data_IF_654802281834
#
_entry.id   IF_654802281834
#
_cell.length_a   1.000
_cell.length_b   1.000
_cell.length_c   1.000
_cell.angle_alpha   90.00
_cell.angle_beta   90.00
_cell.angle_gamma   90.00
#
_symmetry.space_group_name_H-M   'P 1'
#
loop_
_entity.id
_entity.type
_entity.pdbx_description
1 polymer ?
#
# COMPACT_ATOMS: atom_id res chain seq x y z
N UNK A 1 -4.62 -20.59 4.20
CA UNK A 1 -5.92 -20.98 5.08
C UNK A 1 -7.04 -20.89 4.04
N UNK A 2 -7.89 -21.62 4.24
CA UNK A 2 -9.30 -22.20 3.42
C UNK A 2 -9.70 -20.44 3.76
N UNK A 3 -11.08 -19.87 2.96
CA UNK A 3 -11.93 -18.35 2.77
C UNK A 3 -13.03 -18.98 4.15
N UNK A 4 -13.38 -17.88 4.83
CA UNK A 4 -14.90 -18.08 5.12
C UNK A 4 -16.11 -18.24 4.30
N UNK A 5 -16.80 -18.98 4.14
CA UNK A 5 -17.74 -19.33 4.07
C UNK A 5 -18.92 -18.84 4.50
N UNK A 6 -18.99 -19.09 5.07
CA UNK A 6 -20.33 -18.73 6.41
C UNK A 6 -20.17 -18.29 7.69
N UNK A 7 -20.83 -17.70 8.56
CA UNK A 7 -21.09 -17.76 9.81
C UNK A 7 -21.94 -17.78 10.59
N UNK A 8 -22.64 -18.88 11.07
CA UNK A 8 -23.66 -19.50 11.98
C UNK A 8 -23.63 -19.66 13.33
N UNK A 9 -24.45 -19.21 14.42
CA UNK A 9 -24.52 -19.76 16.01
C UNK A 9 -23.01 -20.03 16.22
N UNK A 10 -22.22 -18.40 16.21
CA UNK A 10 -20.79 -18.21 17.03
C UNK A 10 -19.53 -19.09 16.51
N UNK A 11 -19.95 -19.97 15.20
CA UNK A 11 -19.27 -20.82 14.17
C UNK A 11 -19.05 -20.34 12.61
N UNK A 12 -17.80 -20.38 12.92
CA UNK A 12 -17.17 -19.98 11.08
C UNK A 12 -17.05 -21.06 10.57
N UNK A 13 -17.67 -21.06 9.23
CA UNK A 13 -17.41 -22.33 8.34
C UNK A 13 -16.79 -22.11 6.84
N UNK A 14 -15.62 -22.70 7.17
CA UNK A 14 -14.56 -22.52 5.93
C UNK A 14 -14.65 -23.24 4.90
N UNK A 15 -14.71 -22.61 3.82
CA UNK A 15 -14.27 -23.46 2.35
C UNK A 15 -14.28 -24.85 1.65
N UNK A 16 -13.56 -25.19 2.57
CA UNK A 16 -12.76 -27.27 2.59
C UNK A 16 -13.91 -27.73 3.73
N UNK A 17 -14.91 -27.37 3.97
CA UNK A 17 -15.63 -28.07 4.71
C UNK A 17 -15.22 -27.59 6.64
N UNK A 18 -14.18 -27.39 6.78
CA UNK A 18 -13.93 -27.30 8.45
C UNK A 18 -14.24 -26.08 9.00
N UNK A 19 -14.86 -26.17 10.71
CA UNK A 19 -15.74 -25.36 11.04
C UNK A 19 -14.54 -25.06 12.18
N UNK A 20 -14.82 -23.32 12.78
CA UNK A 20 -13.79 -22.87 13.81
C UNK A 20 -15.44 -22.67 14.42
N UNK A 21 -15.56 -23.25 16.17
CA UNK A 21 -16.95 -22.91 16.80
C UNK A 21 -16.63 -21.57 18.11
N UNK A 22 -17.33 -21.78 18.45
CA UNK A 22 -16.94 -20.81 20.24
C UNK A 22 -16.38 -19.42 19.65
N UNK A 23 -16.88 -18.87 18.46
CA UNK A 23 -16.16 -17.13 18.28
C UNK A 23 -17.05 -16.59 19.08
N UNK A 24 -16.13 -16.18 19.82
CA UNK A 24 -16.61 -14.58 20.77
C UNK A 24 -16.57 -12.98 19.65
N UNK A 25 -15.59 -13.10 18.87
CA UNK A 25 -15.06 -12.04 17.80
C UNK A 25 -14.51 -12.35 16.88
N UNK A 26 -14.95 -11.63 15.84
CA UNK A 26 -14.29 -11.53 14.25
C UNK A 26 -14.18 -10.16 13.87
N UNK A 27 -12.79 -10.32 13.56
CA UNK A 27 -12.35 -8.71 12.97
C UNK A 27 -11.92 -8.92 11.84
N UNK A 28 -12.33 -7.80 11.19
CA UNK A 28 -12.52 -7.68 9.44
C UNK A 28 -11.00 -7.25 9.18
N UNK A 29 -9.83 -8.03 9.22
CA UNK A 29 -8.55 -7.43 8.11
C UNK A 29 -8.67 -7.41 6.74
N UNK A 30 -9.98 -6.59 6.38
CA UNK A 30 -9.93 -7.01 4.60
C UNK A 30 -9.47 -5.47 3.82
N UNK A 31 -8.96 -5.02 4.81
CA UNK A 31 -8.43 -3.55 4.04
C UNK A 31 -9.76 -2.20 4.05
N UNK A 32 -9.14 -1.61 2.81
CA UNK A 32 -10.12 -0.29 2.70
C UNK A 32 -10.38 0.09 1.41
N UNK A 33 -11.63 0.58 1.07
CA UNK A 33 -11.93 0.87 -0.35
C UNK A 33 -11.57 2.52 -0.92
N UNK A 34 -10.81 2.64 -1.72
CA UNK A 34 -10.74 4.58 -2.50
C UNK A 34 -12.30 4.49 -2.66
N UNK A 35 -12.38 6.20 -2.04
CA UNK A 35 -13.65 6.90 -2.27
C UNK A 35 -13.35 8.28 -2.26
N UNK A 36 -13.43 9.47 -2.84
CA UNK A 36 -13.47 10.85 -3.16
C UNK A 36 -14.35 11.61 -3.33
N UNK A 37 -15.10 11.27 -2.26
CA UNK A 37 -16.27 11.94 -1.84
C UNK A 37 -16.33 14.05 -2.60
N UNK A 38 -15.05 14.58 -2.61
CA UNK A 38 -15.10 15.88 -2.86
C UNK A 38 -14.64 15.60 -4.06
N UNK A 39 -14.34 14.99 -5.02
CA UNK A 39 -13.71 14.97 -6.50
C UNK A 39 -14.48 13.52 -7.36
N UNK A 40 -15.98 14.06 -7.06
CA UNK A 40 -17.08 13.23 -7.75
C UNK A 40 -17.02 12.95 -9.17
N UNK A 41 -16.30 13.70 -10.12
CA UNK A 41 -15.68 13.57 -11.51
C UNK A 41 -14.28 12.44 -11.85
N UNK A 42 -13.78 12.35 -10.53
CA UNK A 42 -12.84 11.54 -10.41
C UNK A 42 -13.38 9.90 -10.72
N UNK A 43 -13.20 8.99 -11.62
CA UNK A 43 -13.54 7.62 -10.97
C UNK A 43 -12.73 6.80 -10.39
N UNK A 44 -13.62 6.12 -9.67
CA UNK A 44 -12.81 4.99 -8.65
C UNK A 44 -13.22 3.66 -9.06
N UNK A 45 -12.11 2.41 -9.65
CA UNK A 45 -12.47 1.52 -9.92
C UNK A 45 -11.52 0.66 -9.59
N UNK A 46 -11.68 -0.68 -9.15
CA UNK A 46 -10.95 -1.65 -8.25
C UNK A 46 -10.52 -1.47 -7.53
N UNK A 47 -10.58 -0.46 -6.99
CA UNK A 47 -10.35 -0.11 -5.89
C UNK A 47 -8.49 0.76 -5.97
N UNK A 48 -8.86 1.47 -7.18
CA UNK A 48 -7.74 2.82 -7.42
C UNK A 48 -8.40 3.44 -8.46
N UNK A 49 -7.61 4.40 -8.48
CA UNK A 49 -7.98 6.00 -9.68
C UNK A 49 -7.63 5.24 -10.52
N UNK A 50 -7.84 5.48 -11.59
CA UNK A 50 -7.80 5.24 -12.78
C UNK A 50 -7.49 6.45 -13.65
N UNK A 51 -6.17 6.14 -14.76
CA UNK A 51 -5.83 7.35 -15.67
C UNK A 51 -4.78 7.92 -14.82
N UNK A 52 -4.31 7.39 -13.96
CA UNK A 52 -2.93 8.54 -12.81
C UNK A 52 -1.47 8.15 -13.11
N UNK A 53 -1.02 8.47 -13.71
CA UNK A 53 0.35 8.36 -14.32
C UNK A 53 1.01 8.52 -13.48
N UNK A 54 2.10 7.45 -13.10
CA UNK A 54 2.81 7.07 -12.51
C UNK A 54 2.44 7.48 -10.61
N UNK A 55 0.95 7.14 -10.65
CA UNK A 55 0.05 7.60 -9.08
C UNK A 55 0.38 8.36 -9.06
N UNK A 56 0.73 9.91 -10.05
CA UNK A 56 0.71 11.27 -9.23
C UNK A 56 -0.44 11.40 -9.88
N UNK A 57 -0.31 12.51 -11.35
CA UNK A 57 -0.96 12.93 -12.56
C UNK A 57 -2.18 12.25 -12.88
N UNK A 58 -2.99 13.06 -12.76
CA UNK A 58 -4.31 12.91 -13.47
C UNK A 58 -4.24 12.66 -14.80
N UNK A 59 -4.39 12.29 -15.96
CA UNK A 59 -4.43 12.15 -17.78
C UNK A 59 -5.18 13.24 -18.03
N UNK A 60 -6.20 13.23 -17.28
CA UNK A 60 -7.25 14.31 -17.85
C UNK A 60 -7.71 15.54 -17.28
N UNK A 61 -6.75 16.00 -16.45
CA UNK A 61 -6.79 17.20 -15.82
C UNK A 61 -4.80 17.14 -14.94
N UNK A 62 -3.96 17.52 -15.91
CA UNK A 62 -2.78 17.49 -15.84
C UNK A 62 -2.55 18.37 -14.27
N UNK A 63 -3.19 19.47 -13.92
CA UNK A 63 -3.25 20.39 -12.60
C UNK A 63 -4.19 19.53 -11.46
N UNK A 64 -4.53 18.18 -11.38
CA UNK A 64 -5.27 17.20 -10.26
C UNK A 64 -3.74 16.16 -10.03
N UNK A 65 -3.13 15.96 -9.08
CA UNK A 65 -2.52 15.53 -8.52
C UNK A 65 -2.91 14.78 -7.29
N UNK A 66 -1.88 13.54 -7.23
CA UNK A 66 -2.13 12.57 -6.28
C UNK A 66 -0.95 12.19 -5.03
N UNK A 67 -0.55 12.16 -4.30
CA UNK A 67 0.48 12.09 -3.65
C UNK A 67 -0.28 10.67 -2.40
N UNK A 68 0.60 9.90 -2.68
CA UNK A 68 0.20 8.64 -2.12
C UNK A 68 -1.13 7.44 -2.34
N UNK A 69 -1.13 7.66 -3.78
CA UNK A 69 -2.11 6.93 -4.56
C UNK A 69 -1.21 5.63 -4.79
N UNK A 70 -0.04 5.14 -3.90
CA UNK A 70 0.59 3.47 -4.03
C UNK A 70 -0.12 2.59 -3.19
N UNK A 71 0.83 1.41 -3.08
CA UNK A 71 0.44 0.36 -2.03
C UNK A 71 1.90 -0.26 -1.45
N UNK A 72 1.62 -0.33 -0.98
CA UNK A 72 2.95 -1.06 -0.10
C UNK A 72 4.72 -0.72 -0.86
N UNK A 73 4.85 0.08 0.84
CA UNK A 73 6.50 0.08 0.34
C UNK A 73 7.10 1.14 1.49
N UNK A 74 8.27 1.71 1.00
CA UNK A 74 8.63 2.90 1.14
C UNK A 74 7.80 4.24 1.67
N UNK A 75 6.67 4.27 2.34
CA UNK A 75 5.76 5.45 1.83
C UNK A 75 6.50 6.93 2.24
N UNK A 76 7.15 6.86 3.28
CA UNK A 76 7.18 8.02 3.09
C UNK A 76 8.18 8.86 2.62
N UNK A 77 9.31 7.99 2.26
CA UNK A 77 9.83 8.09 0.62
C UNK A 77 9.40 8.55 -0.74
N UNK A 78 8.34 7.26 -0.84
CA UNK A 78 7.51 7.55 -2.07
C UNK A 78 7.09 8.81 -1.80
N UNK A 79 6.20 9.52 -0.91
CA UNK A 79 5.44 10.29 -0.70
C UNK A 79 6.59 11.54 -1.07
N UNK A 80 7.67 11.55 -0.85
CA UNK A 80 8.87 12.92 -0.55
C UNK A 80 9.03 12.96 -2.48
N UNK A 81 9.13 11.87 -3.23
CA UNK A 81 9.37 12.00 -4.52
C UNK A 81 8.26 12.39 -5.30
N UNK A 82 7.27 12.13 -5.26
CA UNK A 82 5.88 12.46 -5.31
C UNK A 82 5.35 13.84 -5.66
N UNK A 83 5.83 14.43 -3.91
CA UNK A 83 5.68 15.90 -3.53
C UNK A 83 6.69 16.35 -4.81
N UNK A 84 7.54 16.18 -4.54
CA UNK A 84 8.74 17.22 -5.21
C UNK A 84 8.51 17.25 -7.12
N UNK A 85 7.98 15.88 -7.48
CA UNK A 85 7.41 16.18 -9.07
C UNK A 85 6.04 17.14 -8.89
N UNK A 86 4.96 16.63 -8.02
CA UNK A 86 3.75 17.56 -8.14
C UNK A 86 4.10 19.07 -8.26
N UNK A 87 4.79 19.24 -6.73
CA UNK A 87 5.23 20.68 -6.93
C UNK A 87 6.18 21.07 -8.17
N UNK A 88 6.71 20.76 -8.69
CA UNK A 88 7.71 21.08 -9.85
C UNK A 88 6.72 20.97 -10.93
N UNK A 89 6.03 20.46 -11.31
CA UNK A 89 4.52 20.13 -12.31
C UNK A 89 3.97 21.69 -12.20
N UNK A 90 3.69 21.86 -11.08
CA UNK A 90 2.49 22.93 -10.87
C UNK A 90 3.25 24.47 -10.91
N UNK A 91 4.67 24.11 -10.52
CA UNK A 91 5.62 25.35 -10.24
C UNK A 91 5.89 25.74 -11.95
N UNK A 92 5.77 24.95 -13.30
CA UNK A 92 6.10 25.22 -14.40
C UNK A 92 7.75 24.93 -14.60
N UNK A 93 8.02 24.16 -13.54
CA UNK A 93 9.63 23.26 -13.45
C UNK A 93 10.10 22.24 -13.81
N UNK A 94 8.80 21.15 -13.95
CA UNK A 94 8.78 19.82 -14.89
C UNK A 94 7.41 19.72 -16.12
N UNK A 95 8.44 18.89 -16.62
CA UNK A 95 7.35 18.54 -17.96
C UNK A 95 6.79 17.48 -18.16
N UNK A 96 5.64 16.96 -18.40
CA UNK A 96 4.82 15.59 -18.72
C UNK A 96 4.91 15.37 -20.18
N UNK A 97 5.91 13.80 -20.21
CA UNK A 97 5.68 13.41 -21.45
C UNK A 97 3.91 13.49 -22.43
N UNK A 98 3.92 13.29 -23.35
CA UNK A 98 2.73 13.19 -24.20
C UNK A 98 1.89 12.06 -23.77
N UNK A 99 0.47 12.60 -23.89
CA UNK A 99 -0.64 11.82 -23.42
C UNK A 99 -0.55 10.36 -23.93
N UNK A 100 0.14 10.23 -25.00
CA UNK A 100 0.02 8.86 -25.24
C UNK A 100 0.96 7.98 -24.91
N UNK A 101 2.41 8.47 -24.13
CA UNK A 101 3.34 8.14 -23.03
C UNK A 101 3.00 7.55 -22.21
N UNK A 102 2.00 8.59 -21.61
CA UNK A 102 1.03 8.10 -19.96
C UNK A 102 0.25 7.08 -20.18
N UNK A 103 -0.71 7.04 -21.21
CA UNK A 103 -1.87 5.84 -21.29
C UNK A 103 -0.99 4.74 -21.85
N UNK A 104 -0.27 4.36 -22.54
CA UNK A 104 0.90 3.80 -22.62
C UNK A 104 1.72 2.63 -21.50
N UNK A 105 1.76 3.85 -20.74
CA UNK A 105 2.31 3.24 -19.16
C UNK A 105 1.31 2.67 -18.28
N UNK A 106 -0.04 3.33 -18.41
CA UNK A 106 -0.80 2.79 -17.49
C UNK A 106 -1.53 1.23 -18.36
N UNK A 107 -1.55 1.11 -19.57
CA UNK A 107 -2.20 -0.26 -20.98
C UNK A 107 -0.67 -1.19 -20.10
N UNK A 108 0.37 -0.71 -20.48
CA UNK A 108 1.97 -1.27 -19.99
C UNK A 108 1.47 -2.42 -18.47
N UNK A 109 1.25 -1.33 -17.38
CA UNK A 109 0.97 -1.72 -15.91
C UNK A 109 -0.20 -2.83 -15.55
N UNK A 110 -1.18 -2.28 -16.58
CA UNK A 110 -2.73 -3.01 -15.99
C UNK A 110 -2.40 -4.71 -16.77
N UNK A 111 -1.89 -4.68 -17.77
CA UNK A 111 -1.04 -6.09 -18.34
C UNK A 111 -0.07 -7.17 -17.47
N UNK A 112 0.86 -6.25 -16.67
CA UNK A 112 1.65 -6.36 -16.14
C UNK A 112 1.15 -6.98 -14.55
N UNK A 113 0.41 -6.55 -14.10
CA UNK A 113 0.53 -6.00 -12.57
C UNK A 113 -1.63 -6.26 -12.41
N UNK A 114 -2.76 -6.37 -13.53
CA UNK A 114 -3.79 -6.58 -13.22
C UNK A 114 -4.35 -5.08 -12.87
N UNK A 115 -5.64 -4.93 -12.94
CA UNK A 115 -6.24 -3.47 -13.21
C UNK A 115 -6.69 -3.79 -11.54
N UNK A 116 -6.12 -3.33 -10.22
CA UNK A 116 -6.73 -3.86 -9.21
C UNK A 116 -5.80 -3.51 -8.44
N UNK A 117 -5.58 -3.45 -6.94
CA UNK A 117 -4.83 -3.35 -5.89
C UNK A 117 -3.45 -3.25 -6.22
N UNK A 118 -3.01 -4.63 -7.06
CA UNK A 118 -1.58 -4.64 -7.39
C UNK A 118 -1.09 -3.47 -8.43
N UNK A 119 -1.97 -3.17 -9.00
CA UNK A 119 -1.75 -1.75 -10.22
C UNK A 119 -0.74 -0.95 -9.41
N UNK A 120 -1.07 0.01 -8.22
CA UNK A 120 -0.43 0.63 -7.12
C UNK A 120 0.57 0.27 -6.23
N UNK A 121 0.71 -1.38 -6.53
CA UNK A 121 1.73 -1.96 -5.47
C UNK A 121 3.40 -1.80 -6.36
N UNK A 122 4.07 -1.19 -5.63
CA UNK A 122 5.43 -0.90 -6.20
C UNK A 122 7.00 -1.86 -5.77
N UNK A 123 6.50 -2.70 -5.18
CA UNK A 123 7.47 -4.08 -5.06
C UNK A 123 7.35 -4.51 -5.71
N UNK A 124 8.54 -5.34 -6.36
CA UNK A 124 9.65 -5.47 -6.04
C UNK A 124 10.54 -4.06 -6.64
N UNK A 125 9.58 -3.26 -7.55
CA UNK A 125 10.40 -1.84 -8.66
C UNK A 125 10.79 -1.04 -7.63
N UNK A 126 10.92 -0.72 -6.82
CA UNK A 126 11.04 0.41 -6.05
C UNK A 126 12.52 0.93 -6.78
N UNK A 127 13.68 0.20 -7.43
CA UNK A 127 14.15 1.18 -8.15
C UNK A 127 14.12 2.29 -8.95
N UNK A 128 13.14 1.55 -10.00
CA UNK A 128 12.69 2.05 -11.25
C UNK A 128 11.94 3.28 -11.44
N UNK A 129 10.84 3.33 -10.15
CA UNK A 129 10.09 4.00 -9.78
C UNK A 129 10.73 5.35 -9.16
N UNK A 130 11.57 4.71 -8.31
CA UNK A 130 11.94 6.14 -7.55
C UNK A 130 12.98 7.26 -8.41
N UNK A 131 14.23 6.29 -9.56
CA UNK A 131 14.37 7.09 -10.67
C UNK A 131 13.62 7.46 -12.06
N UNK A 132 12.51 6.63 -11.87
CA UNK A 132 11.49 7.60 -12.83
C UNK A 132 10.84 8.65 -12.62
N UNK A 133 10.78 8.69 -11.04
CA UNK A 133 9.95 10.24 -10.47
C UNK A 133 11.22 11.13 -10.45
N UNK A 134 12.36 10.56 -10.30
CA UNK A 134 14.17 11.48 -10.08
C UNK A 134 13.43 12.60 -11.40
N UNK A 135 13.62 11.20 -12.44
CA UNK A 135 13.93 12.17 -13.99
C UNK A 135 12.79 12.72 -14.08
N UNK A 136 11.84 12.63 -13.68
CA UNK A 136 10.30 13.15 -14.36
C UNK A 136 10.53 14.57 -13.35
N UNK A 137 10.99 14.51 -12.36
CA UNK A 137 11.10 16.20 -11.30
C UNK A 137 11.98 16.90 -11.77
N UNK A 138 13.55 16.15 -12.35
CA UNK A 138 14.65 16.45 -12.77
C UNK A 138 15.09 17.21 -11.50
N UNK A 139 16.29 17.93 -11.85
CA UNK A 139 17.48 18.63 -10.47
C UNK A 139 16.77 19.75 -10.49
N UNK A 140 16.11 20.14 -10.95
CA UNK A 140 15.29 21.54 -10.49
C UNK A 140 16.13 22.63 -11.06
N UNK A 141 15.52 23.84 -10.71
CA UNK A 141 15.91 25.18 -11.83
C UNK A 141 16.48 26.15 -10.68
N UNK A 142 17.53 26.94 -11.27
CA UNK A 142 17.85 27.67 -10.27
C UNK A 142 19.06 27.38 -9.22
N UNK A 143 18.36 25.82 -8.76
CA UNK A 143 19.37 25.27 -7.69
C UNK A 143 17.95 25.31 -6.40
N UNK A 144 16.80 26.03 -6.44
CA UNK A 144 15.93 26.30 -5.78
C UNK A 144 14.84 24.81 -5.42
N UNK A 145 14.82 24.32 -4.57
CA UNK A 145 13.53 23.29 -3.93
C UNK A 145 14.20 22.03 -3.47
N UNK A 146 13.86 20.68 -3.64
CA UNK A 146 14.27 19.65 -2.63
C UNK A 146 15.14 19.06 -3.73
N UNK A 147 16.43 18.33 -3.91
CA UNK A 147 16.65 17.39 -4.58
C UNK A 147 16.88 16.49 -4.46
N UNK A 148 15.91 15.54 -5.55
CA UNK A 148 15.74 13.94 -5.14
C UNK A 148 17.27 12.86 -5.03
N UNK A 149 17.88 12.61 -3.89
CA UNK A 149 18.86 11.78 -4.21
C UNK A 149 18.39 10.42 -4.97
N UNK A 150 19.64 9.97 -6.06
CA UNK A 150 19.87 8.81 -6.35
C UNK A 150 19.00 7.51 -5.72
N UNK A 151 18.46 6.87 -6.14
CA UNK A 151 17.85 5.76 -5.22
C UNK A 151 19.07 4.77 -4.69
N UNK A 152 18.91 4.73 -3.27
CA UNK A 152 19.73 3.77 -2.36
C UNK A 152 18.84 2.35 -1.98
N UNK A 153 19.73 1.39 -2.93
CA UNK A 153 19.44 -0.49 -2.49
C UNK A 153 19.43 -0.64 -0.62
N UNK A 154 20.50 0.17 -0.24
CA UNK A 154 20.01 0.26 1.50
C UNK A 154 18.74 0.51 2.25
N UNK A 155 18.05 1.24 1.14
CA UNK A 155 16.64 1.86 1.52
C UNK A 155 16.05 0.38 1.44
N UNK A 156 15.36 0.08 0.53
CA UNK A 156 15.00 -1.49 1.12
C UNK A 156 15.27 -2.45 1.83
N UNK A 157 17.07 -2.80 2.18
CA UNK A 157 17.30 -3.73 2.84
C UNK A 157 16.84 -3.14 4.62
N UNK A 158 16.97 -1.72 4.74
CA UNK A 158 16.44 -1.54 6.12
C UNK A 158 14.69 -1.62 6.03
N UNK A 159 14.52 -0.78 5.11
CA UNK A 159 12.86 -1.48 5.09
C UNK A 159 12.15 -3.01 6.06
N UNK A 160 13.13 -4.10 4.63
CA UNK A 160 12.77 -4.97 4.94
C UNK A 160 13.13 -5.90 6.64
N UNK A 161 14.74 -5.50 6.49
CA UNK A 161 15.11 -5.72 8.04
C UNK A 161 13.92 -5.16 9.12
N UNK A 162 13.76 -3.99 9.46
CA UNK A 162 12.76 -3.32 10.06
C UNK A 162 11.25 -4.16 10.27
N UNK A 163 10.87 -4.56 9.02
CA UNK A 163 9.79 -5.74 9.06
C UNK A 163 10.02 -6.86 9.93
N UNK A 164 11.06 -7.92 9.48
CA UNK A 164 11.66 -8.74 10.53
C UNK A 164 11.48 -8.30 11.95
N UNK A 165 12.13 -7.46 12.12
CA UNK A 165 12.01 -7.42 13.75
C UNK A 165 11.01 -7.15 13.89
N UNK A 166 10.18 -6.29 13.03
CA UNK A 166 8.45 -6.17 14.40
C UNK A 166 7.60 -7.38 14.10
N UNK A 167 8.37 -8.54 13.14
CA UNK A 167 7.59 -9.79 13.17
C UNK A 167 8.11 -10.99 14.54
N UNK A 168 9.35 -10.51 14.17
CA UNK A 168 10.32 -11.35 15.89
C UNK A 168 9.56 -10.89 17.08
N UNK A 169 9.25 -9.25 16.83
CA UNK A 169 8.90 -8.63 18.31
C UNK A 169 6.97 -8.92 18.41
N UNK A 170 5.87 -9.17 17.20
CA UNK A 170 4.82 -9.57 17.07
C UNK A 170 5.25 -11.63 17.61
N UNK A 171 6.14 -12.54 17.51
CA UNK A 171 5.85 -13.60 17.52
C UNK A 171 6.61 -13.66 19.00
N UNK A 172 7.12 -13.08 19.51
CA UNK A 172 7.69 -12.99 20.88
C UNK A 172 6.51 -12.45 21.50
N UNK A 173 5.89 -11.59 21.06
CA UNK A 173 4.30 -11.16 22.28
C UNK A 173 3.00 -12.16 22.44
N UNK A 174 2.92 -12.68 21.04
CA UNK A 174 2.28 -13.71 21.00
C UNK A 174 2.19 -14.85 21.84
N UNK A 175 3.64 -15.18 22.01
CA UNK A 175 4.15 -16.18 22.76
C UNK A 175 3.77 -16.60 23.98
N UNK A 176 3.92 -15.31 24.55
CA UNK A 176 3.81 -14.91 25.89
C UNK A 176 2.69 -14.45 26.41
N UNK A 177 1.46 -14.07 25.62
CA UNK A 177 0.34 -13.74 25.77
C UNK A 177 -0.30 -15.61 25.33
N UNK A 178 0.22 -16.32 24.76
CA UNK A 178 -0.45 -17.69 24.88
C UNK A 178 -0.06 -18.70 26.32
N UNK A 179 1.19 -18.34 26.76
CA UNK A 179 1.83 -18.98 28.02
C UNK A 179 0.72 -18.49 28.92
N UNK A 180 0.50 -16.45 29.02
CA UNK A 180 -0.26 -16.54 29.93
C UNK A 180 -1.75 -16.85 30.43
N UNK A 181 -2.73 -17.14 29.03
CA UNK A 181 -3.75 -17.91 28.95
C UNK A 181 -4.32 -19.00 29.21
N UNK A 182 -3.03 -19.83 28.99
CA UNK A 182 -3.13 -21.39 29.66
C UNK A 182 -3.05 -21.59 31.10
N UNK A 183 -1.96 -20.39 32.04
CA UNK A 183 -1.79 -20.40 33.13
C UNK A 183 -3.31 -19.74 34.14
N UNK A 184 -3.69 -18.78 33.04
CA UNK A 184 -5.15 -18.55 33.38
C UNK A 184 -6.12 -19.31 33.50
N UNK A 185 -6.32 -20.15 32.20
CA UNK A 185 -7.03 -21.73 32.19
C UNK A 185 -7.41 -22.72 33.63
N UNK A 186 -5.62 -22.96 33.69
CA UNK A 186 -5.14 -24.10 34.47
C UNK A 186 -6.12 -23.30 35.61
N UNK A 187 -5.48 -21.91 36.33
CA UNK A 187 -6.05 -21.32 37.36
C UNK A 187 -7.42 -21.46 37.66
N UNK A 188 -8.16 -21.57 36.92
CA UNK A 188 -9.95 -21.00 36.86
C UNK A 188 -10.19 -22.90 36.86
N UNK A 189 -9.46 -23.86 36.08
CA UNK A 189 -10.16 -25.08 36.63
C UNK A 189 -9.49 -25.67 37.73
N UNK A 190 -8.54 -25.38 38.52
CA UNK A 190 -7.73 -25.46 39.61
C UNK A 190 -9.44 -25.01 41.09
N UNK A 191 -9.54 -23.61 40.74
CA UNK A 191 -10.24 -23.22 41.59
C UNK A 191 -12.33 -23.69 41.50
N UNK A 192 -12.23 -24.27 40.74
CA UNK A 192 -13.27 -25.03 40.17
C UNK A 192 -13.76 -26.64 41.02
N UNK A 193 -12.47 -27.54 41.36
CA UNK A 193 -12.51 -28.39 42.24
C UNK A 193 -12.71 -27.89 43.59
#
# INVERSE_FOLDING_TARGET
MPLTERVSNRTVHLTNGNCITDVDHIVFGTGYSWTLPFLPTVPVRNNRVPDLYQHVVWQKDPTLLFVGAVAAGLTFKVFEWQSVLAARLLAGRATLPSAEVMQKWEADRVKARGDGVKFTLLFPDFEDYFETLRRLAGEGVEGKGRKLPKFRREWVRAFFEGLERRKAMWRRLNLKSRAALNTETIHKEVARL
#
